data_IF_452258372500
#
_entry.id   IF_452258372500
#
_cell.length_a   1.000
_cell.length_b   1.000
_cell.length_c   1.000
_cell.angle_alpha   90.00
_cell.angle_beta   90.00
_cell.angle_gamma   90.00
#
_symmetry.space_group_name_H-M   'P 1'
#
loop_
_entity.id
_entity.type
_entity.pdbx_description
1 polymer ?
#
# COMPACT_ATOMS: atom_id res chain seq x y z
N UNK A 1 -13.80 -2.00 6.55
CA UNK A 1 -13.51 -2.17 5.04
C UNK A 1 -13.28 -3.35 4.98
N UNK A 2 -13.25 -4.57 4.04
CA UNK A 2 -13.04 -5.67 3.74
C UNK A 2 -11.47 -5.62 2.76
N UNK A 3 -10.89 -6.63 4.05
CA UNK A 3 -9.27 -7.01 3.11
C UNK A 3 -9.09 -8.19 3.22
N UNK A 4 -8.36 -8.76 1.96
CA UNK A 4 -7.45 -9.83 2.26
C UNK A 4 -6.08 -10.03 3.05
N UNK A 5 -6.05 -10.73 4.05
CA UNK A 5 -4.58 -10.68 4.98
C UNK A 5 -4.51 -11.85 5.13
N UNK A 6 -3.28 -11.76 5.15
CA UNK A 6 -2.33 -13.09 6.08
C UNK A 6 -1.98 -12.92 7.53
N UNK A 7 -1.99 -14.03 8.36
CA UNK A 7 -1.66 -13.71 9.71
C UNK A 7 -0.52 -14.47 10.11
N UNK A 8 -0.15 -15.39 9.26
CA UNK A 8 1.32 -16.19 9.14
C UNK A 8 1.24 -16.96 7.61
N UNK A 9 3.08 -17.05 7.40
CA UNK A 9 2.90 -16.95 5.88
C UNK A 9 2.79 -18.59 5.60
N UNK A 10 2.41 -18.93 4.35
CA UNK A 10 2.16 -20.46 4.06
C UNK A 10 1.95 -20.29 2.60
N UNK A 11 0.85 -21.64 2.28
CA UNK A 11 -0.03 -21.85 1.05
C UNK A 11 -1.59 -20.80 0.55
N UNK A 12 -1.84 -20.58 -0.25
CA UNK A 12 -2.90 -20.14 -0.78
C UNK A 12 -3.79 -20.08 0.92
N UNK A 13 -4.16 -21.07 1.70
CA UNK A 13 -4.86 -21.46 2.75
C UNK A 13 -4.66 -19.98 3.35
N UNK A 14 -3.65 -19.84 3.95
CA UNK A 14 -3.50 -18.66 4.62
C UNK A 14 -4.22 -17.12 4.56
N UNK A 15 -4.85 -17.08 3.70
CA UNK A 15 -5.16 -15.62 2.34
C UNK A 15 -6.55 -15.46 3.48
N UNK A 16 -7.04 -14.99 4.45
CA UNK A 16 -8.52 -14.54 4.77
C UNK A 16 -9.01 -13.17 4.71
N UNK A 17 -10.01 -13.41 3.84
CA UNK A 17 -10.79 -12.26 3.72
C UNK A 17 -12.03 -12.05 4.80
N UNK A 18 -11.53 -11.02 5.41
CA UNK A 18 -12.11 -9.92 6.79
C UNK A 18 -12.23 -8.76 6.87
N UNK A 19 -13.00 -8.06 7.76
CA UNK A 19 -13.36 -7.10 8.08
C UNK A 19 -12.70 -6.66 8.98
N UNK A 20 -11.62 -5.55 8.83
CA UNK A 20 -10.83 -4.31 9.34
C UNK A 20 -11.37 -2.89 9.64
N UNK A 21 -11.21 -2.01 10.40
CA UNK A 21 -11.06 -0.67 10.44
C UNK A 21 -10.85 0.32 9.09
N UNK A 22 -11.45 1.16 8.57
CA UNK A 22 -11.11 2.51 8.23
C UNK A 22 -9.69 2.26 8.39
N UNK A 23 -8.57 2.56 7.40
CA UNK A 23 -7.81 3.72 7.85
C UNK A 23 -8.22 4.86 8.07
N UNK A 24 -7.11 5.80 8.56
CA UNK A 24 -7.17 7.17 9.18
C UNK A 24 -5.72 7.94 8.72
N UNK A 25 -6.30 8.35 7.84
CA UNK A 25 -5.25 9.57 7.38
C UNK A 25 -4.49 10.72 8.11
N UNK A 26 -3.53 10.62 7.78
CA UNK A 26 -2.64 11.63 8.38
C UNK A 26 -2.76 13.16 7.34
N UNK A 27 -2.21 14.60 8.02
CA UNK A 27 -2.61 15.74 7.14
C UNK A 27 -1.42 15.39 5.50
N UNK A 28 -1.35 15.03 5.14
CA UNK A 28 0.16 14.57 4.55
C UNK A 28 -0.26 13.46 4.04
N UNK A 29 -1.41 12.38 3.69
CA UNK A 29 -2.20 11.43 2.98
C UNK A 29 -3.00 11.69 2.68
N UNK A 30 -3.57 11.08 1.16
CA UNK A 30 -5.06 11.31 0.81
C UNK A 30 -5.61 9.36 1.35
N UNK A 31 -7.12 9.22 1.19
CA UNK A 31 -7.39 8.06 1.44
C UNK A 31 -8.12 7.28 -0.17
N UNK A 32 -7.59 6.78 -0.52
CA UNK A 32 -8.21 5.86 -1.79
C UNK A 32 -8.93 4.65 -2.05
N UNK A 33 -10.24 5.15 -2.35
CA UNK A 33 -10.97 3.94 -2.55
C UNK A 33 -10.39 2.46 -3.88
N UNK A 34 -9.81 1.73 -3.86
CA UNK A 34 -9.51 0.59 -4.24
C UNK A 34 -10.48 0.40 -5.83
N UNK A 35 -10.48 0.63 -6.60
CA UNK A 35 -11.54 0.47 -8.20
C UNK A 35 -10.92 -1.12 -8.90
N UNK A 36 -9.40 -1.32 -8.66
CA UNK A 36 -8.86 -2.35 -9.40
C UNK A 36 -7.62 -2.66 -8.55
N UNK A 37 -6.95 -4.08 -8.68
CA UNK A 37 -5.56 -3.88 -7.85
C UNK A 37 -5.42 -5.32 -8.74
N UNK A 38 -4.38 -5.79 -9.22
CA UNK A 38 -3.30 -6.42 -9.50
C UNK A 38 -2.56 -7.09 -8.69
N UNK A 39 -2.36 -8.65 -8.81
CA UNK A 39 -1.23 -9.47 -8.57
C UNK A 39 -0.37 -9.68 -8.99
N UNK A 40 0.85 -9.63 -7.80
CA UNK A 40 2.42 -9.67 -8.57
C UNK A 40 2.81 -10.67 -7.72
N UNK A 41 4.10 -11.26 -8.29
CA UNK A 41 4.68 -12.25 -8.09
C UNK A 41 5.32 -11.70 -6.25
N UNK A 42 5.36 -10.11 -5.68
CA UNK A 42 5.94 -9.98 -4.70
C UNK A 42 4.83 -10.31 -3.78
N UNK A 43 3.56 -10.41 -3.72
CA UNK A 43 2.48 -10.53 -3.36
C UNK A 43 2.74 -12.40 -2.68
N UNK A 44 2.83 -13.31 -3.97
CA UNK A 44 3.71 -14.58 -3.81
C UNK A 44 4.65 -14.99 -2.76
N UNK A 45 5.06 -13.98 -3.11
CA UNK A 45 6.71 -14.00 -2.25
C UNK A 45 6.41 -13.82 -0.60
N UNK A 46 5.81 -12.55 -0.27
CA UNK A 46 5.20 -11.81 0.78
C UNK A 46 4.59 -12.97 1.25
N UNK A 47 3.43 -13.44 0.92
CA UNK A 47 2.31 -15.04 1.60
C UNK A 47 3.22 -15.71 2.33
N UNK A 48 4.12 -16.52 1.32
CA UNK A 48 5.39 -17.46 1.38
C UNK A 48 6.03 -17.19 2.82
N UNK A 49 6.34 -16.02 2.85
CA UNK A 49 7.97 -15.73 3.70
C UNK A 49 8.83 -14.80 3.33
N UNK A 50 9.07 -13.93 2.91
CA UNK A 50 10.33 -13.23 3.13
C UNK A 50 11.04 -12.73 4.38
N UNK A 51 12.00 -12.65 4.98
CA UNK A 51 12.29 -12.04 5.79
C UNK A 51 12.37 -10.52 6.08
N UNK A 52 11.83 -10.12 7.35
CA UNK A 52 11.31 -8.39 7.89
C UNK A 52 9.92 -8.37 7.81
N UNK A 53 9.13 -9.05 7.32
CA UNK A 53 7.70 -8.87 6.90
C UNK A 53 7.30 -8.98 8.52
N UNK A 54 6.22 -8.05 8.89
CA UNK A 54 5.61 -8.03 9.62
C UNK A 54 3.96 -8.48 9.52
N UNK A 55 3.62 -9.36 10.72
CA UNK A 55 2.21 -9.92 10.20
C UNK A 55 1.24 -8.87 11.29
N UNK A 56 -0.22 -9.46 10.91
CA UNK A 56 -0.86 -9.61 9.85
C UNK A 56 -0.49 -8.31 8.83
N UNK A 57 -1.01 -8.24 7.70
CA UNK A 57 -0.13 -8.44 6.51
C UNK A 57 -1.48 -8.19 5.40
N UNK A 58 -1.62 -7.15 4.77
CA UNK A 58 -3.00 -6.98 3.35
C UNK A 58 -1.58 -7.13 2.22
N UNK A 59 -1.91 -8.04 1.44
CA UNK A 59 -1.14 -8.29 0.15
C UNK A 59 -1.99 -6.88 -1.21
N UNK A 60 -0.17 -7.39 -1.82
CA UNK A 60 -0.65 -6.15 -3.32
C UNK A 60 -0.05 -5.22 -3.00
N UNK A 61 0.59 -4.75 -3.94
CA UNK A 61 1.37 -3.30 -4.41
C UNK A 61 0.69 -2.70 -5.48
N UNK A 62 0.10 -3.21 -6.21
CA UNK A 62 -0.60 -2.44 -7.86
C UNK A 62 -1.53 -1.98 -7.55
N UNK A 63 -2.49 -1.12 -7.52
CA UNK A 63 -3.98 -0.54 -8.09
C UNK A 63 -3.82 1.14 -7.89
N UNK A 64 -5.48 1.19 -8.88
CA UNK A 64 -6.12 1.99 -9.07
C UNK A 64 -7.39 2.33 -8.43
N UNK A 65 -7.95 4.00 -7.95
CA UNK A 65 -8.64 3.88 -7.40
C UNK A 65 -9.56 5.65 -7.30
N UNK A 66 -9.76 6.07 -6.83
CA UNK A 66 -10.91 7.37 -6.49
C UNK A 66 -10.67 8.21 -5.18
N UNK A 67 -10.19 8.97 -4.99
CA UNK A 67 -9.92 9.69 -4.00
C UNK A 67 -11.01 9.73 -3.42
N UNK A 68 -10.70 9.63 -1.54
CA UNK A 68 -12.35 9.67 -1.27
C UNK A 68 -12.20 10.66 -0.36
N UNK A 69 -10.31 10.84 0.38
CA UNK A 69 -10.21 12.28 1.45
C UNK A 69 -9.02 12.20 0.81
N UNK A 70 -8.82 13.53 1.05
CA UNK A 70 -7.28 14.64 1.22
C UNK A 70 -6.99 15.10 2.54
N UNK A 71 -5.55 14.97 2.76
CA UNK A 71 -5.43 15.57 4.19
C UNK A 71 -5.18 16.71 4.06
N UNK A 72 -4.66 17.88 4.86
CA UNK A 72 -4.82 19.25 4.29
C UNK A 72 -3.57 19.96 4.16
N UNK A 73 -2.38 18.80 4.13
CA UNK A 73 -1.03 19.54 3.42
C UNK A 73 -0.93 18.71 2.22
N UNK A 74 -1.89 18.09 1.77
CA UNK A 74 -1.50 17.75 0.36
C UNK A 74 -2.06 19.12 -0.72
N UNK A 75 -1.87 18.95 -1.99
CA UNK A 75 -1.94 19.79 -2.65
C UNK A 75 -1.74 19.11 -4.44
N UNK A 76 -2.60 19.53 -4.80
CA UNK A 76 -2.24 18.88 -6.06
C UNK A 76 -3.67 17.63 -6.95
N UNK A 77 -4.71 17.40 -5.52
CA UNK A 77 -5.14 16.23 -5.82
C UNK A 77 -6.43 16.87 -4.87
N UNK A 78 -7.31 16.13 -5.31
CA UNK A 78 -8.71 16.34 -5.37
C UNK A 78 -9.96 15.38 -5.02
N UNK A 79 -11.07 15.40 -3.97
CA UNK A 79 -11.79 14.09 -3.80
C UNK A 79 -12.31 13.68 -5.16
N UNK A 80 -12.56 12.59 -5.62
CA UNK A 80 -13.46 12.46 -7.22
C UNK A 80 -12.13 12.02 -7.92
N UNK A 81 -10.95 12.55 -7.29
CA UNK A 81 -9.56 12.37 -8.61
C UNK A 81 -9.71 10.62 -8.67
N UNK A 82 -9.59 9.87 -9.89
CA UNK A 82 -9.21 8.71 -10.89
C UNK A 82 -6.91 9.00 -10.29
N UNK A 83 -6.81 7.55 -9.75
CA UNK A 83 -5.85 7.83 -9.24
C UNK A 83 -5.30 6.23 -9.68
N UNK A 84 -3.40 6.84 -10.24
CA UNK A 84 -2.57 4.91 -10.40
C UNK A 84 -1.97 5.07 -9.19
N UNK A 85 -1.97 4.23 -8.33
CA UNK A 85 -0.94 4.22 -6.93
C UNK A 85 0.44 3.46 -7.47
N UNK A 86 1.34 4.49 -6.91
CA UNK A 86 3.09 4.17 -6.84
C UNK A 86 3.18 3.37 -5.92
N UNK A 87 4.05 2.28 -5.97
CA UNK A 87 3.91 1.43 -4.69
C UNK A 87 5.09 1.67 -4.02
N UNK A 88 5.80 2.19 -4.30
CA UNK A 88 7.40 2.73 -3.51
C UNK A 88 6.71 3.60 -2.54
N UNK A 89 7.57 3.45 -1.36
CA UNK A 89 7.60 4.40 0.05
C UNK A 89 8.90 5.10 -0.36
N UNK A 90 9.28 6.14 0.32
CA UNK A 90 10.71 6.79 -0.24
C UNK A 90 10.36 7.94 1.34
N UNK A 91 11.36 8.69 1.67
CA UNK A 91 11.37 9.42 2.78
C UNK A 91 11.28 10.85 2.18
N UNK A 92 11.54 11.05 0.67
CA UNK A 92 11.37 12.35 0.48
C UNK A 92 12.51 13.30 0.40
N UNK A 93 13.06 13.16 1.46
CA UNK A 93 14.30 13.84 1.87
C UNK A 93 15.95 14.00 1.61
N UNK A 94 16.07 12.29 1.38
CA UNK A 94 17.56 12.22 1.30
C UNK A 94 18.16 12.59 -0.35
N UNK A 95 19.51 12.39 -0.18
CA UNK A 95 19.91 13.04 -1.80
C UNK A 95 19.16 12.48 -2.39
N UNK A 96 18.99 10.67 -2.92
CA UNK A 96 18.58 10.20 -3.93
C UNK A 96 17.30 11.02 -4.53
N UNK A 97 16.00 11.18 -3.33
CA UNK A 97 14.83 11.48 -3.18
C UNK A 97 15.09 12.89 -4.12
N UNK A 98 15.92 13.70 -3.57
CA UNK A 98 16.28 15.14 -3.95
C UNK A 98 16.60 15.35 -5.53
N UNK A 99 17.46 14.46 -6.12
CA UNK A 99 17.58 14.24 -7.19
C UNK A 99 16.89 13.10 -8.36
N UNK A 100 15.51 13.03 -7.95
CA UNK A 100 14.64 11.83 -8.67
C UNK A 100 14.70 10.63 -8.84
N UNK A 101 15.72 9.94 -7.53
CA UNK A 101 16.14 8.53 -7.85
C UNK A 101 15.40 7.85 -6.44
N UNK A 102 14.26 8.06 -6.35
CA UNK A 102 13.42 7.49 -5.18
C UNK A 102 13.85 6.21 -5.16
N UNK A 103 13.67 5.20 -5.82
CA UNK A 103 13.90 3.66 -6.04
C UNK A 103 15.56 3.62 -5.08
N UNK A 104 16.50 4.28 -5.33
CA UNK A 104 17.59 4.51 -4.30
C UNK A 104 17.71 5.24 -3.21
N UNK A 105 16.84 5.49 -2.50
CA UNK A 105 16.23 5.95 -0.69
C UNK A 105 16.87 4.62 -0.17
N UNK A 106 17.15 5.24 0.60
CA UNK A 106 17.75 4.57 1.55
C UNK A 106 16.91 3.68 2.95
N UNK A 107 15.47 4.64 2.95
CA UNK A 107 14.41 4.07 3.68
C UNK A 107 13.56 3.27 2.55
N UNK A 108 14.05 2.98 1.36
CA UNK A 108 12.96 2.47 0.29
C UNK A 108 11.75 1.24 0.92
N UNK A 109 10.36 1.44 0.58
CA UNK A 109 9.69 0.20 1.01
C UNK A 109 8.57 -0.44 -0.14
N UNK A 110 7.85 -0.68 -0.28
CA UNK A 110 6.84 -1.32 -1.01
C UNK A 110 5.74 -1.79 -0.32
N UNK A 111 4.45 -0.91 -1.00
CA UNK A 111 3.41 -1.02 -0.50
C UNK A 111 2.46 -2.61 -0.80
N UNK A 112 2.16 -3.54 0.41
CA UNK A 112 2.12 -4.75 0.47
C UNK A 112 3.48 -5.82 1.03
N UNK A 113 4.71 -4.93 1.14
CA UNK A 113 5.56 -5.61 1.54
C UNK A 113 5.99 -5.01 2.88
N UNK A 114 5.99 -3.84 3.05
CA UNK A 114 7.37 -2.91 4.10
C UNK A 114 5.86 -2.24 4.90
N UNK A 115 4.20 -2.16 4.63
CA UNK A 115 2.85 -2.01 4.74
C UNK A 115 1.70 -2.80 4.33
N UNK A 116 1.09 -1.99 4.87
CA UNK A 116 -0.41 -2.75 4.28
C UNK A 116 -0.63 -2.04 2.81
N UNK A 117 -0.95 -3.75 2.12
CA UNK A 117 -1.06 -3.11 0.42
C UNK A 117 -2.48 -3.03 0.28
N UNK A 118 -2.57 -3.02 -0.92
CA UNK A 118 -3.81 -2.80 -2.09
C UNK A 118 -5.07 -3.61 -2.04
N UNK A 119 -4.77 -5.19 -1.60
CA UNK A 119 -5.97 -5.87 -1.73
C UNK A 119 -7.09 -5.90 -0.90
N UNK A 120 -8.01 -4.64 -0.20
CA UNK A 120 -8.63 -4.01 0.30
C UNK A 120 -9.63 -2.97 -0.11
N UNK A 121 -10.35 -2.38 0.30
CA UNK A 121 -11.53 -1.53 0.09
C UNK A 121 -11.04 -0.19 -0.04
N UNK A 122 -10.04 0.34 0.92
CA UNK A 122 -9.51 1.53 1.06
C UNK A 122 -7.89 1.69 1.41
N UNK A 123 -7.21 2.27 0.74
CA UNK A 123 -5.60 2.43 1.12
C UNK A 123 -5.33 4.28 1.50
#
# INVERSE_FOLDING_TARGET
MKAVRIHEHGGTDVLVWEEISNPVIKPDQALVQIKAAAINHLDIWVRRGIPGISLPMILGSDAAGIIKKVGQDISGFTIGDEVVINPLIFCGECEACNNGRENECSSIGIIGESTDGTNCEFI
#
